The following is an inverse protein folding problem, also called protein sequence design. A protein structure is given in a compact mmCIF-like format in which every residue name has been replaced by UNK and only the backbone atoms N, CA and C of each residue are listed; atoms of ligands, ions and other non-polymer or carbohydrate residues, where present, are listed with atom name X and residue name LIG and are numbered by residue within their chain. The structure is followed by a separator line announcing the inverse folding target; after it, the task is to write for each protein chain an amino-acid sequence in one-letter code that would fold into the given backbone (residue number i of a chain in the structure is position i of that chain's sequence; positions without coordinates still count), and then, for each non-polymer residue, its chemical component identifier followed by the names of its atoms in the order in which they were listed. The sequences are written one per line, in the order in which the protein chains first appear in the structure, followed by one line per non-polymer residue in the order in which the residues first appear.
data_IF_749906076493
#
_entry.id   IF_749906076493
#
_cell.length_a   1.000
_cell.length_b   1.000
_cell.length_c   1.000
_cell.angle_alpha   90.00
_cell.angle_beta   90.00
_cell.angle_gamma   90.00
#
_symmetry.space_group_name_H-M   'P 1'
#
loop_
_entity.id
_entity.type
_entity.pdbx_description
1 polymer ?
#
# COMPACT_ATOMS: atom_id res chain seq x y z
N UNK A 1 2.49 6.26 -10.84
CA UNK A 1 2.83 6.13 -12.14
C UNK A 1 4.06 5.10 -12.26
N UNK A 2 4.97 5.42 -11.37
CA UNK A 2 6.10 4.50 -11.80
C UNK A 2 6.45 2.98 -11.39
N UNK A 3 5.42 3.18 -9.94
CA UNK A 3 5.22 1.95 -9.37
C UNK A 3 4.13 0.38 -9.97
N UNK A 4 3.57 1.74 -10.62
CA UNK A 4 2.87 0.37 -11.93
C UNK A 4 3.35 -0.06 -13.22
N UNK A 5 4.18 1.00 -13.76
CA UNK A 5 5.04 0.43 -14.57
C UNK A 5 5.89 -0.73 -14.50
N UNK A 6 6.60 -0.39 -13.23
CA UNK A 6 7.68 -1.08 -12.57
C UNK A 6 7.00 -2.50 -12.31
N UNK A 7 5.66 -2.56 -11.81
CA UNK A 7 4.92 -3.93 -11.79
C UNK A 7 4.57 -3.95 -10.21
N UNK A 8 5.95 -3.40 -9.59
CA UNK A 8 5.22 -3.11 -7.81
C UNK A 8 3.97 -2.98 -7.11
N UNK A 9 3.33 -2.05 -7.79
CA UNK A 9 2.21 -1.65 -7.15
C UNK A 9 1.05 -1.01 -8.69
N UNK A 10 0.58 -2.43 -9.18
CA UNK A 10 -0.08 -2.08 -10.22
C UNK A 10 -1.52 -1.00 -10.68
N UNK A 11 -2.06 -0.71 -9.41
CA UNK A 11 -3.11 0.64 -10.12
C UNK A 11 -2.51 1.79 -9.61
N UNK A 12 -2.92 2.61 -10.33
CA UNK A 12 -2.53 3.70 -10.35
C UNK A 12 -2.96 5.44 -9.35
N UNK A 13 -3.80 4.21 -8.55
CA UNK A 13 -4.93 5.50 -7.86
C UNK A 13 -5.17 4.11 -6.88
N UNK A 14 -5.92 3.34 -6.55
CA UNK A 14 -6.15 2.40 -5.28
C UNK A 14 -4.97 1.54 -4.86
N UNK A 15 -5.39 1.63 -3.34
CA UNK A 15 -4.51 1.88 -2.17
C UNK A 15 -4.19 0.01 -2.52
N UNK A 16 -4.69 -0.56 -2.71
CA UNK A 16 -4.82 -2.08 -2.42
C UNK A 16 -4.21 -2.82 -3.97
N UNK A 17 -3.69 -3.31 -4.98
CA UNK A 17 -3.59 -4.28 -5.46
C UNK A 17 -3.81 -6.11 -5.22
N UNK A 18 -4.70 -6.63 -5.75
CA UNK A 18 -5.23 -8.03 -5.63
C UNK A 18 -6.14 -8.55 -6.57
N UNK A 19 -6.46 -9.65 -6.28
CA UNK A 19 -7.20 -10.46 -7.18
C UNK A 19 -8.56 -11.08 -6.17
N UNK A 20 -9.18 -11.76 -6.93
CA UNK A 20 -10.68 -11.63 -5.42
C UNK A 20 -10.76 -12.68 -5.05
N UNK A 21 -9.86 -13.88 -5.91
CA UNK A 21 -9.99 -15.32 -5.09
C UNK A 21 -8.20 -15.80 -4.33
N UNK A 22 -7.28 -14.97 -4.73
CA UNK A 22 -6.08 -15.13 -4.75
C UNK A 22 -5.50 -14.15 -3.60
N UNK A 23 -6.19 -13.04 -2.76
CA UNK A 23 -5.43 -12.04 -1.87
C UNK A 23 -4.80 -10.80 -2.76
N UNK A 24 -4.53 -9.99 -1.41
CA UNK A 24 -3.58 -8.84 -1.69
C UNK A 24 -2.36 -9.06 -2.43
N UNK A 25 -1.91 -8.22 -3.08
CA UNK A 25 -0.42 -8.59 -3.95
C UNK A 25 0.19 -7.63 -3.32
N UNK A 26 -0.17 -6.30 -3.35
CA UNK A 26 0.25 -5.20 -2.66
C UNK A 26 -0.49 -3.95 -1.43
N UNK A 27 -0.01 -3.52 -1.17
CA UNK A 27 -0.35 -2.27 -0.57
C UNK A 27 0.45 -0.97 -0.49
N UNK A 28 -0.22 0.22 -0.59
CA UNK A 28 0.21 1.72 -1.16
C UNK A 28 0.09 2.31 0.66
N UNK A 29 0.32 3.22 1.36
CA UNK A 29 0.74 3.93 2.33
C UNK A 29 1.38 5.54 1.94
N UNK A 30 0.25 6.23 1.86
CA UNK A 30 0.08 7.22 1.05
C UNK A 30 -0.91 8.56 1.68
N UNK A 31 -1.07 7.97 3.46
CA UNK A 31 -1.94 9.36 4.46
C UNK A 31 -3.44 9.88 3.78
N UNK A 32 -3.58 8.64 3.06
CA UNK A 32 -5.08 8.55 2.75
C UNK A 32 -6.58 8.54 3.83
N UNK A 33 -5.57 7.95 4.76
CA UNK A 33 -6.86 7.27 5.65
C UNK A 33 -6.68 7.42 7.87
N UNK A 34 -6.89 8.40 8.15
CA UNK A 34 -6.93 8.97 9.69
C UNK A 34 -6.49 7.76 10.28
N UNK A 35 -7.48 6.70 10.30
CA UNK A 35 -7.11 5.18 11.26
C UNK A 35 -5.85 4.81 10.86
N UNK A 36 -5.05 4.98 9.94
CA UNK A 36 -3.94 4.24 9.80
C UNK A 36 -2.67 4.79 11.10
N UNK A 37 -2.20 3.55 11.14
CA UNK A 37 -0.66 3.62 12.55
C UNK A 37 0.59 3.32 11.63
N UNK A 38 1.37 3.59 11.44
CA UNK A 38 2.89 3.14 11.01
C UNK A 38 3.73 3.31 11.75
N UNK A 39 4.39 2.21 12.07
CA UNK A 39 6.03 2.10 13.58
C UNK A 39 6.96 1.73 12.40
N UNK A 40 6.40 1.65 11.16
CA UNK A 40 7.52 1.05 10.32
C UNK A 40 7.76 -0.43 10.05
N UNK A 41 8.18 -1.49 10.73
CA UNK A 41 8.04 -2.86 10.96
C UNK A 41 7.19 -3.39 11.20
N UNK A 42 5.84 -2.99 11.54
CA UNK A 42 4.33 -2.69 11.87
C UNK A 42 3.89 -1.86 11.74
N UNK A 43 2.54 -2.05 11.17
CA UNK A 43 1.41 -0.69 11.11
C UNK A 43 0.10 -1.64 10.90
N UNK A 44 -0.97 -0.80 11.15
CA UNK A 44 -2.51 -0.59 10.98
C UNK A 44 -2.74 -0.59 9.68
N UNK A 45 -3.13 -0.60 9.24
CA UNK A 45 -3.62 -0.35 7.57
C UNK A 45 -5.20 -0.05 7.56
N UNK A 46 -6.05 0.53 6.83
CA UNK A 46 -7.12 1.21 6.73
C UNK A 46 -8.10 0.28 5.69
N UNK A 47 -9.07 -0.29 5.83
CA UNK A 47 -9.62 -0.99 4.35
C UNK A 47 -10.03 -0.09 3.58
N UNK A 48 -10.52 0.17 2.07
CA UNK A 48 -10.94 1.26 1.24
C UNK A 48 -12.34 1.16 1.51
N UNK A 49 -13.33 2.26 0.87
CA UNK A 49 -14.12 2.36 0.59
C UNK A 49 -14.96 3.41 1.97
N UNK A 50 -16.27 2.84 1.97
CA UNK A 50 -16.89 3.34 3.00
C UNK A 50 -17.05 5.45 2.89
N UNK A 51 -17.28 5.77 1.16
CA UNK A 51 -16.46 7.39 0.67
C UNK A 51 -17.75 7.72 -0.23
N UNK A 52 -18.28 8.72 -0.72
CA UNK A 52 -18.85 9.15 -1.29
C UNK A 52 -17.89 9.70 -2.06
N UNK A 53 -17.61 9.48 -3.47
CA UNK A 53 -16.29 9.82 -4.58
C UNK A 53 -17.12 10.57 -5.27
N UNK A 54 -18.68 10.41 -5.26
CA UNK A 54 -19.64 11.16 -6.56
C UNK A 54 -19.11 12.75 -6.89
N UNK A 55 -19.06 13.21 -7.81
CA UNK A 55 -18.63 14.71 -8.39
C UNK A 55 -20.55 15.47 -7.18
N UNK A 56 -20.07 16.39 -6.57
CA UNK A 56 -21.64 17.17 -6.69
C UNK A 56 -21.81 17.96 -7.33
N UNK A 57 -23.14 18.46 -8.00
CA UNK A 57 -23.48 19.78 -8.54
C UNK A 57 -22.51 20.98 -8.85
N UNK A 58 -21.77 21.52 -7.74
CA UNK A 58 -20.92 22.06 -7.35
C UNK A 58 -19.07 22.11 -8.24
N UNK A 59 -18.92 20.03 -7.75
CA UNK A 59 -17.55 20.23 -8.41
C UNK A 59 -17.93 18.56 -8.97
N UNK A 60 -18.10 18.51 -10.40
CA UNK A 60 -19.16 17.29 -11.07
C UNK A 60 -17.66 16.37 -11.49
N UNK A 61 -16.71 16.71 -10.91
CA UNK A 61 -15.58 15.47 -11.00
C UNK A 61 -15.64 14.64 -9.90
N UNK A 62 -15.65 13.31 -9.97
CA UNK A 62 -15.21 12.61 -9.03
C UNK A 62 -13.65 12.30 -8.66
N UNK A 63 -14.36 12.76 -6.73
CA UNK A 63 -13.18 12.94 -5.94
C UNK A 63 -12.34 11.22 -6.17
N UNK A 64 -10.90 11.41 -6.14
CA UNK A 64 -10.02 10.09 -5.96
C UNK A 64 -9.80 9.58 -4.17
N UNK A 65 -9.87 11.06 -3.06
CA UNK A 65 -10.60 10.68 -2.25
C UNK A 65 -11.51 11.53 -1.35
N UNK A 66 -11.81 10.97 0.20
CA UNK A 66 -12.72 12.43 0.98
C UNK A 66 -12.55 11.45 1.88
N UNK A 67 -13.76 12.03 2.98
CA UNK A 67 -13.58 11.57 4.30
C UNK A 67 -14.87 10.44 4.24
N UNK A 68 -14.40 9.58 5.37
CA UNK A 68 -15.59 8.34 5.70
C UNK A 68 -17.11 9.05 4.99
N UNK A 69 -18.25 8.37 5.07
CA UNK A 69 -19.70 8.54 5.09
C UNK A 69 -20.45 7.69 5.42
N UNK A 70 -20.11 6.24 5.66
CA UNK A 70 -20.63 5.34 5.50
C UNK A 70 -19.75 3.83 5.87
N UNK A 71 -20.40 2.84 6.54
CA UNK A 71 -19.45 1.73 6.90
C UNK A 71 -18.92 1.55 5.42
N UNK A 72 -17.50 0.53 5.72
CA UNK A 72 -17.04 -0.26 4.80
C UNK A 72 -17.61 -1.35 4.87
N UNK A 73 -17.21 -1.98 3.52
CA UNK A 73 -17.88 -3.73 3.22
C UNK A 73 -16.77 -4.15 3.17
N UNK A 74 -16.99 -5.64 3.87
CA UNK A 74 -15.74 -6.81 3.16
C UNK A 74 -16.13 -6.87 1.91
N UNK A 75 -15.27 -6.66 0.79
CA UNK A 75 -15.53 -6.76 -0.70
C UNK A 75 -14.07 -6.25 -0.82
N UNK A 76 -13.97 -6.50 -2.50
CA UNK A 76 -12.65 -6.69 -3.31
C UNK A 76 -11.46 -6.62 -2.33
N UNK A 77 -10.90 -5.15 -2.18
CA UNK A 77 -9.45 -5.57 -1.65
C UNK A 77 -9.51 -5.81 0.35
N UNK A 78 -10.74 -5.28 0.60
CA UNK A 78 -10.39 -5.20 1.42
C UNK A 78 -10.82 -7.37 2.15
N UNK A 79 -11.53 -7.79 1.22
CA UNK A 79 -12.06 -9.26 1.31
C UNK A 79 -10.64 -9.78 0.77
N UNK A 80 -9.62 -9.64 0.02
CA UNK A 80 -8.58 -10.02 -0.62
C UNK A 80 -7.31 -9.70 0.78
N UNK A 81 -7.70 -8.59 1.53
CA UNK A 81 -6.34 -8.37 2.79
C UNK A 81 -6.69 -9.53 3.67
N UNK A 82 -7.69 -9.85 3.79
CA UNK A 82 -8.71 -10.94 4.60
C UNK A 82 -8.03 -12.33 4.16
N UNK A 83 -7.94 -12.66 3.19
CA UNK A 83 -7.67 -14.02 2.44
C UNK A 83 -5.65 -14.22 2.50
N UNK A 84 -5.67 -12.98 2.48
CA UNK A 84 -3.91 -12.75 2.67
C UNK A 84 -3.83 -13.01 4.25
N UNK A 85 -4.50 -12.68 5.05
CA UNK A 85 -4.05 -12.82 6.35
C UNK A 85 -4.48 -14.38 6.72
N UNK A 86 -5.12 -14.66 6.17
CA UNK A 86 -5.78 -16.22 6.61
C UNK A 86 -4.44 -17.35 5.62
N UNK A 87 -4.07 -16.88 5.04
CA UNK A 87 -3.27 -17.79 3.62
C UNK A 87 -1.73 -17.05 3.99
N UNK A 88 -1.50 -16.28 5.12
CA UNK A 88 -0.18 -16.10 5.46
C UNK A 88 0.69 -15.28 3.88
N UNK A 89 0.15 -14.99 2.63
CA UNK A 89 0.18 -14.32 1.55
C UNK A 89 1.23 -13.39 1.62
N UNK A 90 3.03 -13.32 1.64
CA UNK A 90 3.31 -12.07 1.29
C UNK A 90 2.87 -10.87 0.56
N UNK A 91 2.90 -10.00 1.16
CA UNK A 91 2.04 -8.19 0.77
C UNK A 91 2.86 -7.36 0.15
N UNK A 92 3.52 -7.10 -0.75
CA UNK A 92 4.51 -5.76 -1.06
C UNK A 92 4.03 -4.67 -0.24
N UNK A 93 4.64 -3.84 -0.14
CA UNK A 93 4.54 -2.54 0.93
C UNK A 93 5.21 -1.72 0.20
N UNK A 94 4.45 -0.26 -0.09
CA UNK A 94 4.89 0.86 -1.10
C UNK A 94 4.43 1.83 0.44
N UNK A 95 5.60 3.34 0.46
CA UNK A 95 5.05 4.05 1.25
C UNK A 95 5.98 5.46 0.01
N UNK A 96 4.58 6.11 0.06
CA UNK A 96 4.42 7.16 -0.41
C UNK A 96 4.75 8.29 0.37
N UNK A 97 5.53 9.61 -0.52
CA UNK A 97 6.35 11.14 0.78
C UNK A 97 5.01 11.66 1.38
N UNK A 98 3.41 11.27 0.52
CA UNK A 98 2.39 12.35 1.55
C UNK A 98 2.44 11.40 2.55
N UNK A 99 2.52 10.25 2.77
CA UNK A 99 2.29 10.01 4.56
C UNK A 99 3.29 10.90 5.13
N UNK A 100 2.81 11.35 6.82
CA UNK A 100 3.00 12.33 7.54
C UNK A 100 3.54 11.65 9.08
N UNK A 101 4.81 11.31 8.17
CA UNK A 101 5.79 9.68 9.49
C UNK A 101 7.17 10.09 9.00
N UNK A 102 7.77 9.51 10.14
CA UNK A 102 9.26 9.54 9.99
C UNK A 102 9.66 8.40 8.30
N UNK A 103 8.77 7.34 8.30
CA UNK A 103 8.57 6.50 7.39
C UNK A 103 8.79 6.64 5.96
N UNK A 104 8.27 7.74 5.75
CA UNK A 104 7.76 8.52 4.61
C UNK A 104 9.41 8.61 3.41
N UNK A 105 8.99 8.55 3.10
CA UNK A 105 10.17 8.45 2.03
C UNK A 105 10.63 10.31 1.17
N UNK A 106 11.51 10.90 1.35
CA UNK A 106 11.25 12.33 1.21
C UNK A 106 10.61 12.73 -0.48
N UNK A 107 10.41 11.92 -1.53
CA UNK A 107 9.85 12.35 -2.54
C UNK A 107 9.33 10.73 -2.80
N UNK A 108 8.18 10.90 -3.87
CA UNK A 108 7.93 10.14 -4.73
C UNK A 108 7.27 8.62 -3.62
N UNK A 109 7.49 7.68 -4.41
CA UNK A 109 7.56 6.27 -3.71
C UNK A 109 8.05 5.28 -3.60
N UNK A 110 8.90 4.85 -2.62
CA UNK A 110 9.45 3.64 -2.05
C UNK A 110 8.85 2.33 -1.70
N UNK A 111 9.75 0.97 -1.94
CA UNK A 111 9.17 -0.24 -1.46
C UNK A 111 9.82 -0.47 -0.67
N UNK A 112 9.00 -0.78 0.19
CA UNK A 112 9.72 -1.28 1.74
C UNK A 112 9.77 -2.47 2.07
N UNK A 113 9.56 -3.67 1.17
CA UNK A 113 9.50 -5.26 1.17
C UNK A 113 8.37 -5.65 0.98
N UNK A 114 8.70 -6.94 2.07
CA UNK A 114 7.44 -7.99 1.65
C UNK A 114 7.02 -8.10 3.02
N UNK A 115 5.66 -7.98 3.37
CA UNK A 115 5.00 -8.05 5.11
C UNK A 115 3.81 -8.89 4.88
N UNK A 116 3.46 -9.64 6.02
CA UNK A 116 2.48 -10.20 6.49
C UNK A 116 1.34 -9.62 7.15
N UNK A 117 -0.17 -10.40 6.86
CA UNK A 117 -0.90 -9.79 7.65
C UNK A 117 -1.51 -10.71 8.80
N UNK A 118 -0.97 -10.43 9.75
CA UNK A 118 -1.40 -10.71 10.97
C UNK A 118 -2.60 -10.94 11.65
N UNK A 119 -3.31 -9.57 11.73
CA UNK A 119 -4.76 -9.84 12.31
C UNK A 119 -5.33 -8.87 11.41
N UNK A 120 -6.38 -9.32 11.49
CA UNK A 120 -8.00 -8.25 10.53
C UNK A 120 -9.10 -8.30 11.30
N UNK A 121 -9.49 -6.88 11.60
CA UNK A 121 -10.98 -6.36 12.48
C UNK A 121 -11.39 -5.72 11.91
N UNK A 122 -12.96 -5.91 12.45
CA UNK A 122 -13.61 -4.31 12.04
C UNK A 122 -13.38 -3.57 13.36
N UNK A 123 -14.00 -2.27 13.50
CA UNK A 123 -13.77 -1.43 14.44
C UNK A 123 -14.92 0.07 13.74
N UNK A 124 -14.98 0.72 14.73
CA UNK A 124 -15.66 2.23 14.75
C UNK A 124 -14.63 3.36 14.68
N UNK A 125 -13.70 3.55 13.62
CA UNK A 125 -13.03 4.69 13.56
C UNK A 125 -13.43 5.72 13.62
N UNK A 126 -11.90 7.29 12.93
CA UNK A 126 -12.46 7.88 14.35
C UNK A 126 -13.67 9.06 13.35
N UNK A 127 -13.84 8.63 12.09
CA UNK A 127 -15.04 9.50 11.87
C UNK A 127 -16.65 8.87 11.89
N UNK A 128 -16.31 7.75 13.35
CA UNK A 128 -17.52 7.29 13.61
C UNK A 128 -18.41 6.06 12.84
N UNK A 129 -17.39 5.97 11.80
CA UNK A 129 -18.13 4.42 10.68
C UNK A 129 -17.57 3.41 10.94
N UNK A 130 -18.18 2.28 10.35
CA UNK A 130 -17.48 0.79 10.76
C UNK A 130 -16.09 0.86 9.24
N UNK A 131 -14.65 0.55 9.97
CA UNK A 131 -13.81 -0.02 9.26
C UNK A 131 -13.03 -1.13 9.03
N UNK A 132 -12.54 -1.83 8.03
CA UNK A 132 -12.00 -2.85 8.46
C UNK A 132 -10.55 -2.28 8.70
N UNK A 133 -9.67 -3.20 9.81
CA UNK A 133 -8.50 -2.73 10.26
C UNK A 133 -7.61 -4.02 9.81
N UNK A 134 -6.39 -3.80 9.51
CA UNK A 134 -5.17 -4.88 9.00
C UNK A 134 -3.52 -4.80 9.83
N UNK A 135 -3.54 -5.67 10.80
CA UNK A 135 -2.50 -5.32 11.33
C UNK A 135 -0.80 -6.32 10.08
N UNK A 136 -0.38 -5.37 9.66
CA UNK A 136 0.71 -6.11 9.03
C UNK A 136 1.85 -5.87 9.45
N UNK A 137 3.25 -7.08 9.27
CA UNK A 137 4.50 -7.32 10.09
C UNK A 137 5.28 -7.66 9.12
N UNK A 138 6.41 -6.93 9.00
CA UNK A 138 7.67 -7.27 8.35
C UNK A 138 8.36 -8.61 8.26
N UNK A 139 8.41 -8.80 6.93
CA UNK A 139 9.07 -10.11 6.98
C UNK A 139 10.58 -9.89 7.76
N UNK A 140 11.19 -11.08 7.93
CA UNK A 140 12.69 -11.23 8.21
C UNK A 140 13.38 -11.54 7.19
N UNK A 141 14.47 -10.69 7.40
CA UNK A 141 15.62 -11.69 6.64
C UNK A 141 15.80 -10.18 4.99
N UNK A 142 15.18 -9.05 5.06
CA UNK A 142 15.40 -8.09 4.34
C UNK A 142 15.98 -6.87 4.95
N UNK A 143 16.57 -6.09 3.63
CA UNK A 143 17.20 -5.27 4.24
C UNK A 143 16.48 -4.34 5.03
N UNK A 144 17.24 -3.15 5.64
CA UNK A 144 17.10 -2.41 6.24
C UNK A 144 15.72 -1.71 5.79
N UNK A 145 15.01 -1.07 7.02
CA UNK A 145 13.60 -0.28 6.20
C UNK A 145 14.07 0.70 6.07
N UNK A 146 13.91 1.68 4.81
CA UNK A 146 14.20 2.58 4.40
C UNK A 146 15.38 2.49 3.65
N UNK A 147 16.04 1.44 3.28
CA UNK A 147 17.12 1.61 2.34
C UNK A 147 16.42 1.32 0.88
N UNK A 148 17.27 2.70 0.34
CA UNK A 148 16.90 3.21 -1.21
C UNK A 148 18.31 2.33 -2.07
N UNK A 149 18.27 1.11 -2.49
CA UNK A 149 19.23 0.70 -3.13
C UNK A 149 19.64 1.63 -4.07
N UNK A 150 21.21 1.89 -4.16
CA UNK A 150 21.95 2.96 -4.89
C UNK A 150 21.43 2.47 -6.36
N UNK A 151 21.17 3.36 -7.10
CA UNK A 151 20.89 3.10 -8.83
C UNK A 151 22.23 2.15 -9.23
N UNK A 152 22.02 1.47 -9.54
CA UNK A 152 23.25 0.72 -10.56
C UNK A 152 23.69 2.06 -11.46
N UNK A 153 24.79 2.59 -10.84
CA UNK A 153 25.89 3.43 -11.78
C UNK A 153 26.08 2.68 -13.06
N UNK A 154 25.75 3.26 -14.21
CA UNK A 154 25.72 2.39 -15.33
C UNK A 154 27.57 2.68 -16.06
N UNK A 155 28.72 1.60 -15.05
CA UNK A 155 29.88 1.56 -15.44
C UNK A 155 30.51 0.54 -14.84
N UNK A 156 29.57 -0.41 -15.65
CA UNK A 156 30.99 -1.35 -16.08
C UNK A 156 31.32 -1.25 -17.60
N UNK A 157 32.59 -0.92 -18.05
CA UNK A 157 32.90 -0.80 -19.22
C UNK A 157 32.99 -2.50 -19.53
N UNK A 158 32.25 -2.99 -20.26
CA UNK A 158 32.09 -4.46 -20.65
C UNK A 158 33.40 -4.59 -22.29
N UNK A 159 35.04 -5.09 -21.25
CA UNK A 159 36.02 -4.90 -22.62
C UNK A 159 35.62 -6.43 -23.07
N UNK A 160 35.28 -5.61 -24.58
CA UNK A 160 35.11 -6.70 -25.94
C UNK A 160 36.83 -6.65 -26.12
N UNK A 161 37.07 -7.99 -25.20
CA UNK A 161 38.31 -8.84 -26.27
C UNK A 161 38.30 -10.03 -26.61
N UNK A 162 37.17 -10.27 -27.17
CA UNK A 162 36.53 -11.84 -27.72
C UNK A 162 37.99 -11.80 -29.14
N UNK A 163 38.90 -11.91 -29.03
CA UNK A 163 39.93 -12.47 -30.44
C UNK A 163 39.90 -13.72 -30.47
N UNK A 164 39.20 -14.42 -31.61
CA UNK A 164 39.59 -15.86 -32.03
C UNK A 164 39.24 -15.88 -33.47
#
# INVERSE_FOLDING_TARGET
MECSHQGVHAPPVAGIAFAESEGAYSVALSGGYEDDVDWGEAFTYTGSGGRDLKGTKNNPKNLRTGPQTKDQILSAGNLALKISCETNKPVRVIRGHKLDNEFAPKEGYRYDGLYTVEKWWEETGLSGFKVFKYAFKRMAGQLPLGTCEKSWSDNEEVDDNCNE
#
